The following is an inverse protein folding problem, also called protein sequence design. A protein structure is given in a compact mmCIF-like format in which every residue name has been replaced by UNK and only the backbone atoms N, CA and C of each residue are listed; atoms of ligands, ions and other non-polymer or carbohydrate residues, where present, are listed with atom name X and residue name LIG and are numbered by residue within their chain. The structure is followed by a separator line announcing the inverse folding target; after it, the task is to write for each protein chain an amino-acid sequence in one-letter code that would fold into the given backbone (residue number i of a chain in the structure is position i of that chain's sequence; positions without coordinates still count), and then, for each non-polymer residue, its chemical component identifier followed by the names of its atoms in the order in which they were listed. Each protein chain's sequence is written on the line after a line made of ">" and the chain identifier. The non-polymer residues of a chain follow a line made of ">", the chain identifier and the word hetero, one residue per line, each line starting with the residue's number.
data_IF_976255282373
#
_entry.id   IF_976255282373
#
_cell.length_a   1.000
_cell.length_b   1.000
_cell.length_c   1.000
_cell.angle_alpha   90.00
_cell.angle_beta   90.00
_cell.angle_gamma   90.00
#
_symmetry.space_group_name_H-M   'P 1'
#
loop_
_entity.id
_entity.type
_entity.pdbx_description
1 polymer ?
#
# COMPACT_ATOMS: atom_id res chain seq x y z
N UNK A 1 -18.97 -6.66 -38.36
CA UNK A 1 -17.59 -6.73 -37.04
C UNK A 1 -17.36 -5.23 -36.28
N UNK A 2 -16.93 -4.06 -37.41
CA UNK A 2 -16.66 -3.00 -37.24
C UNK A 2 -17.37 -2.25 -36.90
N UNK A 3 -19.18 -2.06 -36.80
CA UNK A 3 -20.20 -1.32 -36.31
C UNK A 3 -19.82 -1.66 -35.03
N UNK A 4 -19.82 -2.71 -34.43
CA UNK A 4 -20.02 -3.49 -32.82
C UNK A 4 -18.88 -2.65 -32.05
N UNK A 5 -17.58 -2.68 -32.51
CA UNK A 5 -16.31 -2.04 -31.79
C UNK A 5 -16.73 -0.49 -32.11
N UNK A 6 -16.92 -0.17 -32.94
CA UNK A 6 -17.03 1.44 -33.08
C UNK A 6 -18.19 2.08 -32.43
N UNK A 7 -19.17 0.95 -31.94
CA UNK A 7 -20.09 1.41 -30.88
C UNK A 7 -19.75 1.15 -29.34
N UNK A 8 -18.67 0.33 -29.34
CA UNK A 8 -18.25 -0.02 -28.19
C UNK A 8 -17.39 0.98 -27.56
N UNK A 9 -16.80 1.28 -28.65
CA UNK A 9 -15.81 2.68 -28.37
C UNK A 9 -16.26 3.77 -28.30
N UNK A 10 -17.37 4.32 -29.21
CA UNK A 10 -18.17 5.26 -28.84
C UNK A 10 -18.69 4.99 -27.30
N UNK A 11 -19.10 4.50 -26.82
CA UNK A 11 -19.55 4.19 -25.11
C UNK A 11 -18.66 4.27 -24.34
N UNK A 12 -17.93 3.36 -24.35
CA UNK A 12 -16.30 2.93 -23.78
C UNK A 12 -15.38 3.98 -23.51
N UNK A 13 -14.70 4.48 -24.46
CA UNK A 13 -13.31 5.63 -24.43
C UNK A 13 -14.24 6.67 -23.82
N UNK A 14 -15.22 7.42 -23.49
CA UNK A 14 -15.46 8.76 -22.45
C UNK A 14 -15.97 8.08 -21.18
N UNK A 15 -16.46 7.17 -20.79
CA UNK A 15 -16.18 6.81 -19.58
C UNK A 15 -15.11 5.77 -18.89
N UNK A 16 -13.94 5.62 -19.44
CA UNK A 16 -12.68 5.54 -19.74
C UNK A 16 -11.66 6.43 -19.55
N UNK A 17 -11.69 7.57 -20.18
CA UNK A 17 -10.92 8.93 -20.23
C UNK A 17 -11.42 9.20 -19.21
N UNK A 18 -12.89 9.21 -18.68
CA UNK A 18 -13.08 10.10 -17.43
C UNK A 18 -12.73 9.56 -15.91
N UNK A 19 -12.94 8.21 -16.06
CA UNK A 19 -12.38 7.70 -14.66
C UNK A 19 -10.24 7.76 -14.91
N UNK A 20 -9.89 7.76 -16.10
CA UNK A 20 -8.14 8.23 -15.99
C UNK A 20 -7.81 9.38 -16.20
N UNK A 21 -9.00 10.74 -16.06
CA UNK A 21 -9.19 11.97 -15.61
C UNK A 21 -9.08 11.86 -14.47
N UNK A 22 -9.60 11.08 -13.71
CA UNK A 22 -9.67 11.20 -11.95
C UNK A 22 -8.46 11.38 -10.93
N UNK A 23 -8.28 12.59 -10.51
CA UNK A 23 -7.36 12.54 -9.30
C UNK A 23 -6.77 11.75 -8.67
N UNK A 24 -7.52 11.11 -8.06
CA UNK A 24 -7.13 9.78 -6.96
C UNK A 24 -6.93 8.61 -7.56
N UNK A 25 -7.73 8.22 -8.88
CA UNK A 25 -7.71 7.09 -9.70
C UNK A 25 -5.97 7.00 -10.51
N UNK A 26 -5.74 8.39 -10.83
CA UNK A 26 -4.39 8.36 -11.09
C UNK A 26 -3.09 8.18 -10.41
N UNK A 27 -3.69 8.90 -8.83
CA UNK A 27 -3.01 8.97 -8.15
C UNK A 27 -2.53 7.31 -7.58
N UNK A 28 -3.39 6.38 -7.51
CA UNK A 28 -3.09 5.50 -7.64
C UNK A 28 -2.87 4.53 -8.61
N UNK A 29 -3.03 4.92 -9.42
CA UNK A 29 -1.88 4.36 -10.44
C UNK A 29 -0.74 4.17 -10.82
N UNK A 30 -0.32 6.19 -10.02
CA UNK A 30 0.86 6.57 -10.58
C UNK A 30 1.75 5.98 -8.87
N UNK A 31 1.02 5.74 -7.84
CA UNK A 31 1.80 5.61 -7.16
C UNK A 31 2.20 3.77 -7.49
N UNK A 32 1.25 2.98 -7.75
CA UNK A 32 1.85 1.81 -7.78
C UNK A 32 2.90 1.46 -8.78
N UNK A 33 2.79 2.80 -10.06
CA UNK A 33 3.93 2.74 -11.15
C UNK A 33 5.15 2.66 -10.48
N UNK A 34 5.33 3.29 -9.04
CA UNK A 34 6.29 3.85 -8.10
C UNK A 34 7.12 2.60 -7.25
N UNK A 35 5.69 1.77 -6.72
CA UNK A 35 5.98 0.56 -6.12
C UNK A 35 6.98 -0.55 -7.20
N UNK A 36 6.26 -0.38 -8.53
CA UNK A 36 7.04 -1.74 -9.45
C UNK A 36 8.04 -2.11 -8.98
N UNK A 37 9.39 -1.22 -9.27
CA UNK A 37 10.53 -1.75 -9.12
C UNK A 37 10.85 -2.71 -7.38
N UNK A 38 10.30 -2.25 -6.62
CA UNK A 38 10.31 -2.94 -5.68
C UNK A 38 9.46 -4.35 -5.61
N UNK A 39 8.04 -4.32 -6.12
CA UNK A 39 7.31 -5.27 -6.51
C UNK A 39 7.81 -6.67 -6.84
N UNK A 40 8.51 -6.15 -8.37
CA UNK A 40 9.61 -6.43 -9.19
C UNK A 40 10.72 -7.71 -8.91
N UNK A 41 11.12 -6.99 -7.99
CA UNK A 41 12.38 -7.44 -7.28
C UNK A 41 11.66 -8.39 -6.39
N UNK A 42 11.03 -8.22 -5.56
CA UNK A 42 10.58 -9.27 -4.34
C UNK A 42 9.84 -10.24 -5.55
N UNK A 43 9.18 -10.56 -6.08
CA UNK A 43 8.44 -11.46 -6.64
C UNK A 43 9.89 -12.26 -7.14
N UNK A 44 10.82 -11.62 -7.70
CA UNK A 44 12.04 -12.38 -8.36
C UNK A 44 12.18 -13.42 -7.87
N UNK A 45 12.70 -12.59 -6.31
CA UNK A 45 13.16 -13.62 -5.17
C UNK A 45 12.17 -14.84 -4.77
N UNK A 46 10.85 -14.79 -4.86
CA UNK A 46 9.91 -15.67 -4.79
C UNK A 46 9.60 -16.42 -5.89
N UNK A 47 9.41 -16.47 -6.95
CA UNK A 47 10.10 -17.07 -8.25
C UNK A 47 11.61 -17.85 -7.66
N UNK A 48 12.72 -17.67 -7.24
CA UNK A 48 13.62 -18.25 -7.65
C UNK A 48 13.20 -19.08 -6.09
N UNK A 49 12.87 -18.95 -5.13
CA UNK A 49 12.74 -19.58 -4.07
C UNK A 49 11.38 -20.72 -4.36
N UNK A 50 10.16 -20.46 -5.12
CA UNK A 50 8.99 -21.79 -5.53
C UNK A 50 9.62 -22.45 -6.43
N UNK A 51 10.30 -21.31 -7.64
CA UNK A 51 10.68 -22.53 -8.82
C UNK A 51 12.65 -23.16 -8.88
N UNK A 52 13.30 -22.84 -8.56
CA UNK A 52 14.45 -23.01 -8.40
C UNK A 52 14.98 -23.66 -7.21
N UNK A 53 14.45 -23.36 -6.06
CA UNK A 53 15.39 -23.94 -4.81
C UNK A 53 14.09 -24.83 -3.93
N UNK A 54 12.60 -24.86 -4.75
CA UNK A 54 11.61 -25.91 -3.75
C UNK A 54 11.52 -27.40 -4.65
N UNK A 55 12.34 -28.41 -3.98
CA UNK A 55 12.80 -29.18 -4.43
C UNK A 55 11.66 -30.60 -4.11
N UNK A 56 11.18 -30.17 -2.99
CA UNK A 56 9.89 -31.20 -2.53
C UNK A 56 9.28 -31.17 -3.50
N UNK A 57 8.47 -30.66 -4.91
CA UNK A 57 8.37 -30.81 -5.79
C UNK A 57 9.05 -31.91 -6.93
N UNK A 58 10.43 -31.32 -7.02
CA UNK A 58 11.01 -32.47 -8.07
C UNK A 58 11.32 -33.94 -7.85
N UNK A 59 10.63 -34.24 -6.59
CA UNK A 59 10.51 -35.85 -6.47
C UNK A 59 9.56 -35.70 -7.54
N UNK A 60 8.59 -35.68 -7.70
CA UNK A 60 7.44 -35.56 -8.92
C UNK A 60 8.27 -35.75 -10.43
N UNK A 61 9.68 -35.18 -10.70
CA UNK A 61 10.25 -34.73 -11.54
C UNK A 61 11.47 -36.30 -11.92
N UNK A 62 11.64 -36.90 -10.50
CA UNK A 62 12.29 -37.97 -10.78
C UNK A 62 13.66 -37.53 -10.23
N UNK A 63 14.30 -36.43 -9.60
CA UNK A 63 15.27 -35.81 -9.38
C UNK A 63 15.18 -35.98 -7.65
N UNK A 64 16.40 -37.06 -7.32
CA UNK A 64 16.57 -37.53 -5.98
C UNK A 64 17.98 -36.65 -5.52
N UNK A 65 17.21 -35.71 -4.40
CA UNK A 65 18.50 -34.97 -3.87
C UNK A 65 18.76 -35.35 -2.51
N UNK A 66 20.12 -35.70 -2.11
CA UNK A 66 20.77 -35.74 -0.56
C UNK A 66 19.91 -35.40 0.34
N UNK A 67 20.23 -35.43 1.67
CA UNK A 67 19.27 -34.16 3.11
C UNK A 67 20.03 -33.58 2.88
N UNK A 68 21.58 -33.54 3.08
CA UNK A 68 22.17 -32.11 2.89
C UNK A 68 22.08 -31.53 2.04
N UNK A 69 21.86 -31.54 0.65
CA UNK A 69 21.81 -30.59 -0.49
C UNK A 69 20.49 -30.01 -0.24
N UNK A 70 19.24 -31.05 0.30
CA UNK A 70 17.52 -29.90 0.58
C UNK A 70 17.85 -29.24 1.78
N UNK A 71 18.89 -29.14 3.02
CA UNK A 71 18.77 -28.41 3.71
C UNK A 71 19.53 -27.14 3.59
N UNK A 72 20.85 -27.24 2.89
CA UNK A 72 21.34 -26.09 2.40
C UNK A 72 20.46 -25.13 0.97
N UNK A 73 19.60 -25.95 0.35
CA UNK A 73 18.60 -25.10 -0.41
C UNK A 73 17.58 -24.63 0.20
N UNK A 74 17.23 -24.94 1.49
CA UNK A 74 16.36 -24.35 2.54
C UNK A 74 16.31 -23.36 3.14
N UNK A 75 18.45 -23.70 3.31
CA UNK A 75 18.95 -22.22 4.22
C UNK A 75 18.74 -21.41 3.06
N UNK A 76 19.17 -21.68 1.49
CA UNK A 76 19.29 -20.31 1.08
C UNK A 76 17.63 -19.99 0.65
N UNK A 77 16.58 -20.65 0.77
CA UNK A 77 15.16 -19.89 0.78
C UNK A 77 15.00 -18.79 1.67
N UNK A 78 16.09 -18.61 2.57
CA UNK A 78 16.13 -17.77 3.87
C UNK A 78 16.00 -16.18 3.03
N UNK A 79 17.26 -16.26 2.19
CA UNK A 79 17.44 -15.20 1.23
C UNK A 79 16.38 -14.34 0.80
N UNK A 80 15.83 -15.26 0.17
CA UNK A 80 14.21 -15.02 -0.76
C UNK A 80 13.02 -14.75 0.46
N UNK A 81 13.28 -14.87 1.53
CA UNK A 81 12.07 -14.94 2.37
C UNK A 81 12.40 -13.35 2.97
N UNK A 82 13.36 -13.15 3.22
CA UNK A 82 14.09 -12.09 3.86
C UNK A 82 13.94 -10.94 2.98
N UNK A 83 14.09 -10.77 1.70
CA UNK A 83 13.63 -9.82 0.21
C UNK A 83 12.17 -9.97 0.11
N UNK A 84 11.44 -11.04 0.34
CA UNK A 84 10.40 -10.79 0.25
C UNK A 84 9.36 -10.36 1.14
N UNK A 85 10.08 -10.32 2.78
CA UNK A 85 9.57 -9.61 4.00
C UNK A 85 9.84 -7.98 3.56
N UNK A 86 10.81 -7.39 3.42
CA UNK A 86 11.52 -6.24 2.85
C UNK A 86 10.53 -5.81 2.04
N UNK A 87 10.04 -6.50 0.72
CA UNK A 87 9.07 -5.73 -0.16
C UNK A 87 7.90 -6.24 -0.37
N UNK A 88 7.21 -7.43 -0.68
CA UNK A 88 5.66 -7.89 -0.55
C UNK A 88 4.92 -8.13 0.23
N UNK A 89 6.02 -8.07 1.87
CA UNK A 89 5.54 -8.46 3.12
C UNK A 89 5.12 -6.94 3.96
N UNK A 90 5.53 -5.86 2.99
CA UNK A 90 5.18 -4.72 3.88
C UNK A 90 4.31 -3.95 2.55
N UNK A 91 3.75 -4.27 1.55
CA UNK A 91 3.28 -3.60 0.72
C UNK A 91 1.88 -2.92 0.86
N UNK A 92 1.28 -3.64 1.92
CA UNK A 92 0.06 -2.53 2.33
C UNK A 92 0.61 -0.70 3.08
N UNK A 93 1.83 -1.32 3.82
CA UNK A 93 2.58 -0.03 4.39
C UNK A 93 3.39 1.16 3.24
N UNK A 94 3.50 0.27 2.23
CA UNK A 94 4.59 1.06 1.55
C UNK A 94 3.53 1.82 0.37
N UNK A 95 2.36 1.43 0.17
CA UNK A 95 1.47 1.67 -0.91
C UNK A 95 0.69 3.17 -0.45
N UNK A 96 0.29 3.17 1.05
CA UNK A 96 -0.18 4.84 1.26
C UNK A 96 1.24 5.80 0.86
N UNK A 97 2.19 5.68 1.25
CA UNK A 97 3.06 6.49 1.03
C UNK A 97 3.28 6.81 -0.43
N UNK A 98 3.30 6.24 -1.35
CA UNK A 98 3.32 6.36 -2.71
C UNK A 98 2.14 7.18 -3.60
N UNK A 99 0.96 6.90 -3.30
CA UNK A 99 -0.05 7.16 -3.23
C UNK A 99 -0.71 8.49 -2.85
N UNK A 100 -0.56 8.55 -1.32
CA UNK A 100 -0.42 9.54 -1.16
C UNK A 100 0.41 11.18 -1.65
N UNK A 101 1.87 10.26 -1.76
CA UNK A 101 2.38 10.98 -2.69
C UNK A 101 2.50 11.68 -3.99
N UNK A 102 1.48 10.84 -4.39
CA UNK A 102 1.26 11.15 -6.21
C UNK A 102 -0.09 11.82 -6.29
N UNK A 103 -0.80 11.70 -5.00
CA UNK A 103 -2.37 12.56 -4.89
C UNK A 103 -1.73 14.09 -4.69
N UNK A 104 -0.72 14.14 -3.76
CA UNK A 104 -0.16 15.73 -3.32
C UNK A 104 0.59 16.51 -4.09
N UNK A 105 1.65 15.69 -4.86
CA UNK A 105 2.21 16.30 -6.24
C UNK A 105 0.91 17.08 -7.30
N UNK A 106 -0.21 15.99 -7.75
CA UNK A 106 -1.03 16.69 -8.28
C UNK A 106 -1.75 17.57 -7.47
N UNK A 107 -2.45 17.72 -6.58
CA UNK A 107 -2.73 19.17 -5.75
C UNK A 107 -1.67 20.27 -5.71
N UNK A 108 0.08 19.73 -5.68
CA UNK A 108 1.03 20.83 -5.62
C UNK A 108 0.89 21.22 -4.14
N UNK A 109 1.39 20.43 -3.32
CA UNK A 109 1.32 20.65 -2.09
C UNK A 109 2.72 19.23 -1.84
N UNK A 110 3.50 19.48 -0.60
CA UNK A 110 4.64 18.70 -0.17
C UNK A 110 4.24 17.51 -0.20
N UNK A 111 4.96 16.34 -1.20
CA UNK A 111 4.66 15.22 -1.79
C UNK A 111 4.50 14.09 -0.44
N UNK A 112 6.17 14.93 -0.14
CA UNK A 112 7.13 14.11 0.74
C UNK A 112 6.50 13.88 2.13
N UNK A 113 5.83 15.24 2.79
CA UNK A 113 5.33 15.54 3.94
C UNK A 113 4.17 14.79 4.10
N UNK A 114 2.80 14.09 3.01
CA UNK A 114 1.68 13.77 2.70
C UNK A 114 1.81 12.36 2.75
N UNK A 115 3.47 11.85 2.01
CA UNK A 115 3.41 10.18 1.70
C UNK A 115 4.02 9.98 3.31
N UNK A 116 5.13 10.34 4.05
CA UNK A 116 5.09 10.27 5.02
C UNK A 116 4.10 10.52 6.30
N UNK A 117 3.12 11.05 6.01
CA UNK A 117 1.82 11.03 7.10
C UNK A 117 1.26 10.11 6.29
N UNK A 118 1.17 9.44 5.35
CA UNK A 118 -0.07 8.53 5.31
C UNK A 118 1.00 7.10 5.36
N UNK A 119 2.13 7.32 5.59
CA UNK A 119 2.18 5.72 6.56
C UNK A 119 2.55 5.79 7.84
N UNK A 120 2.60 7.03 8.40
CA UNK A 120 2.42 7.19 10.32
C UNK A 120 0.86 6.98 10.76
N UNK A 121 -0.20 7.34 9.33
CA UNK A 121 -1.54 7.24 9.91
C UNK A 121 -1.83 6.01 9.79
N UNK A 122 -1.30 5.22 8.84
CA UNK A 122 -1.64 3.47 8.32
C UNK A 122 -1.44 3.48 9.55
N UNK A 123 -0.14 3.44 10.21
CA UNK A 123 0.49 2.74 11.58
C UNK A 123 -0.03 3.31 12.99
N UNK A 124 -0.89 4.15 13.05
CA UNK A 124 -1.95 4.64 13.62
C UNK A 124 -2.94 3.83 13.89
N UNK A 125 -3.79 3.66 12.89
CA UNK A 125 -4.64 2.50 12.91
C UNK A 125 -4.54 0.82 13.04
N UNK A 126 -3.27 0.57 12.51
CA UNK A 126 -2.98 -1.08 12.73
C UNK A 126 -2.90 -1.15 14.10
N UNK A 127 -3.43 -2.54 14.19
CA UNK A 127 -3.28 -3.23 15.72
C UNK A 127 -1.69 -3.19 16.35
N UNK A 128 -1.94 -3.10 17.60
CA UNK A 128 0.01 -3.34 18.39
C UNK A 128 -0.39 -4.96 19.45
N UNK A 129 -1.11 -5.50 18.75
CA UNK A 129 -1.44 -6.38 19.91
C UNK A 129 -0.86 -7.76 18.57
N UNK A 130 -0.74 -8.68 19.07
CA UNK A 130 0.22 -10.27 18.18
C UNK A 130 0.37 -10.93 19.75
N UNK A 131 -1.05 -11.66 20.07
CA UNK A 131 -1.61 -11.93 21.54
C UNK A 131 -1.31 -11.39 22.73
N UNK A 132 -0.20 -11.51 23.51
CA UNK A 132 -0.08 -10.22 24.68
C UNK A 132 1.04 -9.84 24.51
N UNK A 133 2.16 -9.94 23.18
CA UNK A 133 2.88 -8.70 23.17
C UNK A 133 2.52 -7.50 22.01
N UNK A 134 2.71 -6.45 22.77
CA UNK A 134 2.77 -5.40 21.84
C UNK A 134 3.75 -5.01 21.01
N UNK A 135 3.31 -5.89 19.70
CA UNK A 135 3.84 -5.73 18.44
C UNK A 135 2.84 -5.54 17.28
N UNK A 136 3.31 -5.58 16.16
CA UNK A 136 2.63 -5.75 14.71
C UNK A 136 2.74 -6.60 14.06
N UNK A 137 1.45 -7.32 13.67
CA UNK A 137 1.65 -8.45 13.27
C UNK A 137 1.51 -8.11 11.37
N UNK A 138 2.71 -8.98 11.22
CA UNK A 138 3.21 -8.78 9.88
C UNK A 138 1.64 -9.16 8.61
N UNK A 139 0.80 -9.97 9.03
CA UNK A 139 0.02 -10.07 8.10
C UNK A 139 -0.72 -8.37 8.03
N UNK A 140 -0.70 -7.54 8.91
CA UNK A 140 -1.44 -5.99 8.76
C UNK A 140 -0.61 -5.55 8.03
N UNK A 141 0.59 -5.92 7.49
CA UNK A 141 1.80 -5.28 6.80
C UNK A 141 1.61 -5.45 4.65
N UNK A 142 1.79 -6.75 4.89
CA UNK A 142 1.14 -7.31 4.06
C UNK A 142 0.16 -6.87 2.51
N UNK A 143 0.46 -7.37 1.39
CA UNK A 143 -0.53 -7.47 0.46
C UNK A 143 -2.37 -7.26 0.67
N UNK A 144 -2.47 -8.33 1.75
CA UNK A 144 -4.04 -8.86 2.10
C UNK A 144 -4.39 -7.14 2.34
N UNK A 145 -4.04 -5.88 2.86
CA UNK A 145 -4.65 -5.09 3.62
C UNK A 145 -4.16 -3.90 2.36
N UNK A 146 -3.60 -3.72 1.43
CA UNK A 146 -3.33 -3.22 0.36
C UNK A 146 -4.49 -2.34 0.01
N UNK A 147 -5.80 -2.75 0.07
CA UNK A 147 -6.67 -1.73 0.02
C UNK A 147 -7.08 -0.57 1.04
N UNK A 148 -6.51 -1.12 2.56
CA UNK A 148 -6.71 -0.58 3.30
C UNK A 148 -5.63 1.09 3.14
N UNK A 149 -4.15 0.48 2.82
CA UNK A 149 -3.23 1.33 2.54
C UNK A 149 -3.45 2.50 1.19
N UNK A 150 -4.49 2.15 0.14
CA UNK A 150 -4.65 3.07 -0.54
C UNK A 150 -5.90 4.17 0.00
N UNK A 151 -6.91 3.62 0.54
CA UNK A 151 -7.96 4.57 1.21
C UNK A 151 -7.13 5.35 1.86
N UNK A 152 -6.04 4.96 2.95
CA UNK A 152 -5.64 5.95 4.12
C UNK A 152 -4.49 6.89 2.68
N UNK A 153 -3.89 6.41 1.92
CA UNK A 153 -2.93 7.36 0.78
C UNK A 153 -4.10 8.53 0.93
N UNK A 154 -4.80 8.05 -0.07
CA UNK A 154 -5.50 9.09 -0.51
C UNK A 154 -6.39 9.78 0.15
N UNK A 155 -7.17 9.25 1.55
CA UNK A 155 -7.98 10.13 2.36
C UNK A 155 -6.60 11.14 3.51
N UNK A 156 -5.54 10.93 3.86
CA UNK A 156 -4.75 11.64 4.32
C UNK A 156 -3.78 12.67 3.39
N UNK A 157 -3.61 12.50 1.95
CA UNK A 157 -3.15 13.37 0.96
C UNK A 157 -4.66 14.78 0.49
N UNK A 158 -5.77 14.01 0.67
CA UNK A 158 -7.07 15.02 0.91
C UNK A 158 -7.14 15.70 1.88
N UNK A 159 -6.55 15.30 3.26
CA UNK A 159 -6.92 16.01 4.38
C UNK A 159 -5.81 16.99 4.42
N UNK A 160 -4.34 16.75 4.08
CA UNK A 160 -3.20 17.35 4.05
C UNK A 160 -3.33 18.91 3.27
N UNK A 161 -3.81 18.41 1.81
CA UNK A 161 -4.27 19.45 0.85
C UNK A 161 -4.98 20.87 1.43
N UNK A 162 -6.69 20.21 2.23
CA UNK A 162 -7.08 21.14 2.82
C UNK A 162 -6.81 21.81 3.62
N UNK A 163 -5.98 21.00 4.81
CA UNK A 163 -5.08 22.02 5.61
C UNK A 163 -4.06 23.13 5.14
N UNK A 164 -3.40 22.62 4.72
CA UNK A 164 -2.46 23.28 3.56
C UNK A 164 -2.79 24.38 2.92
N UNK A 165 -3.99 24.60 2.41
CA UNK A 165 -4.60 25.41 1.07
C UNK A 165 -5.46 26.43 2.32
N UNK A 166 -5.61 25.56 3.13
CA UNK A 166 -6.61 26.60 4.15
C UNK A 166 -5.14 27.53 4.94
N UNK A 167 -4.40 27.62 4.63
CA UNK A 167 -2.79 28.31 5.79
C UNK A 167 -2.71 27.78 7.29
N UNK A 168 -3.15 26.78 7.35
CA UNK A 168 -3.05 26.40 8.51
C UNK A 168 -1.44 25.36 8.83
N UNK A 169 -0.65 26.21 8.48
CA UNK A 169 0.91 25.65 8.61
C UNK A 169 1.34 27.38 9.33
N UNK A 170 2.53 26.55 9.90
CA UNK A 170 3.88 27.80 10.31
C UNK A 170 4.90 27.83 9.15
N UNK A 171 4.34 29.32 8.99
CA UNK A 171 5.43 29.42 8.17
C UNK A 171 6.37 30.25 8.52
N UNK A 172 8.06 29.92 8.03
CA UNK A 172 9.43 30.51 8.80
C UNK A 172 9.94 31.58 7.91
N UNK A 173 10.45 32.30 8.39
CA UNK A 173 11.14 33.48 7.16
C UNK A 173 11.76 32.82 6.27
N UNK A 174 12.07 33.50 5.42
CA UNK A 174 13.14 33.03 4.07
C UNK A 174 14.62 32.89 4.43
N UNK A 175 14.99 33.29 5.55
CA UNK A 175 16.32 33.14 6.36
C UNK A 175 16.52 31.55 6.99
N UNK A 176 15.41 30.76 6.67
CA UNK A 176 15.33 29.43 7.28
C UNK A 176 15.70 28.69 6.37
N UNK A 177 16.54 27.44 6.24
CA UNK A 177 16.91 26.50 5.06
C UNK A 177 15.05 26.08 4.58
N UNK A 178 15.26 25.46 3.34
CA UNK A 178 14.33 25.00 2.64
C UNK A 178 13.56 23.90 3.39
N UNK A 179 14.53 22.75 3.98
CA UNK A 179 14.23 21.53 4.48
C UNK A 179 13.52 21.85 5.85
N UNK A 180 13.90 22.35 6.95
CA UNK A 180 13.27 22.62 8.18
C UNK A 180 12.01 23.54 8.28
N UNK A 181 11.89 24.49 6.71
CA UNK A 181 10.83 25.33 6.76
C UNK A 181 9.43 23.72 6.26
N UNK A 182 9.78 23.20 5.23
CA UNK A 182 8.58 22.22 5.09
C UNK A 182 8.24 21.57 6.35
N UNK A 183 9.52 21.03 7.13
CA UNK A 183 8.79 20.04 8.39
C UNK A 183 8.06 20.68 9.27
N UNK A 184 8.49 22.34 9.78
CA UNK A 184 7.47 23.24 10.42
C UNK A 184 6.05 23.02 9.45
N UNK A 185 6.03 23.35 8.33
CA UNK A 185 5.38 23.50 7.89
C UNK A 185 3.99 22.52 7.73
N UNK A 186 4.67 21.20 7.83
CA UNK A 186 4.01 19.95 7.56
C UNK A 186 3.29 19.61 9.12
N UNK A 187 3.82 20.49 10.57
CA UNK A 187 3.46 19.95 11.77
C UNK A 187 2.41 20.00 11.84
N UNK A 188 1.36 21.58 11.58
CA UNK A 188 -0.11 21.39 12.00
C UNK A 188 -0.85 20.29 11.45
N UNK A 189 -0.26 20.12 9.88
CA UNK A 189 -1.12 19.08 9.04
C UNK A 189 -1.04 17.45 9.48
N UNK A 190 -0.04 17.49 10.00
CA UNK A 190 0.44 16.17 10.96
C UNK A 190 -0.13 15.86 12.33
N UNK A 191 0.10 16.68 12.73
CA UNK A 191 -0.73 16.85 14.02
C UNK A 191 -2.59 16.19 14.04
N UNK A 192 -3.29 17.33 13.32
CA UNK A 192 -4.61 17.20 13.34
C UNK A 192 -4.71 15.81 12.37
N UNK A 193 -4.15 15.15 11.19
CA UNK A 193 -4.36 13.98 10.72
C UNK A 193 -4.47 13.02 11.43
N UNK A 194 -3.09 12.64 12.19
CA UNK A 194 -2.79 11.84 13.03
C UNK A 194 -3.45 11.79 14.33
N UNK A 195 -4.48 12.78 15.15
CA UNK A 195 -5.02 12.87 15.96
C UNK A 195 -6.71 12.40 15.73
N UNK A 196 -7.12 12.44 14.51
CA UNK A 196 -7.95 12.13 13.89
C UNK A 196 -8.20 10.69 13.15
N UNK A 197 -6.84 10.40 12.73
CA UNK A 197 -6.74 8.58 12.45
C UNK A 197 -6.36 8.22 13.74
N UNK A 198 -6.21 8.73 15.21
CA UNK A 198 -5.76 8.17 16.82
C UNK A 198 -7.26 7.75 16.78
N UNK A 199 -8.53 8.72 16.61
CA UNK A 199 -9.41 8.96 17.15
C UNK A 199 -10.41 7.52 16.80
N UNK A 200 -10.37 7.81 14.95
CA UNK A 200 -11.00 6.72 14.96
C UNK A 200 -10.31 5.17 15.01
N UNK A 201 -8.95 5.31 15.48
CA UNK A 201 -8.48 3.90 16.14
C UNK A 201 -9.09 3.62 17.21
N UNK A 202 -9.05 4.87 18.19
CA UNK A 202 -9.57 4.20 19.61
C UNK A 202 -11.38 3.69 19.19
N UNK A 203 -11.75 4.68 18.41
CA UNK A 203 -13.26 4.44 18.46
C UNK A 203 -13.85 2.83 18.03
N UNK A 204 -12.89 2.51 17.10
CA UNK A 204 -13.15 0.99 16.27
C UNK A 204 -12.76 -0.24 17.22
N UNK A 205 -11.58 0.89 17.80
CA UNK A 205 -10.64 -0.89 18.93
C UNK A 205 -12.38 -0.40 20.28
N UNK A 206 -12.69 0.29 20.78
CA UNK A 206 -14.11 0.45 22.06
C UNK A 206 -15.06 -0.96 21.09
N UNK A 207 -15.28 -0.74 20.18
CA UNK A 207 -16.17 -1.55 19.19
C UNK A 207 -15.72 -2.96 18.93
N UNK A 208 -14.44 -3.48 18.79
CA UNK A 208 -13.68 -4.92 19.14
C UNK A 208 -12.79 -5.06 17.34
N UNK A 209 -12.93 -3.98 17.21
CA UNK A 209 -12.49 -3.58 15.35
C UNK A 209 -11.59 -3.35 15.40
N UNK A 210 -10.78 -2.91 13.95
CA UNK A 210 -9.75 -1.98 13.81
C UNK A 210 -10.13 -1.56 12.36
N UNK A 211 -9.65 -0.50 11.85
CA UNK A 211 -9.52 0.11 10.43
C UNK A 211 -9.20 -1.20 9.26
N UNK A 212 -8.24 -1.89 9.35
CA UNK A 212 -8.28 -2.81 8.34
C UNK A 212 -8.70 -4.04 8.25
N UNK A 213 -9.32 -4.46 9.69
CA UNK A 213 -10.53 -5.26 9.76
C UNK A 213 -11.94 -5.06 8.77
N UNK A 214 -12.35 -3.72 8.99
CA UNK A 214 -13.21 -2.87 8.92
C UNK A 214 -12.92 -2.96 7.11
N UNK A 215 -12.40 -2.91 6.53
CA UNK A 215 -12.33 -2.61 5.17
C UNK A 215 -11.77 -4.26 4.51
N UNK A 216 -11.48 -5.07 5.26
CA UNK A 216 -11.17 -6.41 4.46
C UNK A 216 -12.68 -6.70 4.73
N UNK A 217 -13.32 -6.86 5.92
CA UNK A 217 -14.67 -7.53 5.66
C UNK A 217 -15.65 -6.73 4.53
N UNK A 218 -15.91 -5.63 4.73
CA UNK A 218 -16.89 -4.45 3.77
C UNK A 218 -16.22 -4.33 1.97
N UNK A 219 -15.09 -4.48 1.69
CA UNK A 219 -14.63 -4.32 0.28
C UNK A 219 -13.83 -5.17 -0.04
N UNK A 220 -12.65 -5.65 0.48
CA UNK A 220 -11.76 -6.52 0.36
C UNK A 220 -12.09 -7.65 -0.32
N UNK A 221 -12.97 -8.55 0.79
CA UNK A 221 -13.71 -9.77 0.73
C UNK A 221 -14.83 -9.93 -0.23
N UNK A 222 -15.65 -9.41 -0.56
CA UNK A 222 -16.85 -8.97 -1.85
C UNK A 222 -16.17 -8.75 -2.89
N UNK A 223 -15.23 -7.83 -3.14
CA UNK A 223 -14.34 -8.07 -4.28
C UNK A 223 -13.46 -9.21 -4.71
N UNK A 224 -13.06 -10.12 -3.31
CA UNK A 224 -12.25 -11.33 -4.17
C UNK A 224 -13.20 -12.04 -4.26
N UNK A 225 -14.21 -12.35 -3.76
CA UNK A 225 -15.39 -13.20 -4.42
C UNK A 225 -15.52 -13.06 -5.87
N UNK A 226 -15.70 -11.49 -5.72
CA UNK A 226 -16.31 -11.44 -7.63
C UNK A 226 -15.07 -11.96 -8.38
N UNK A 227 -14.00 -11.78 -8.06
CA UNK A 227 -12.72 -12.30 -8.79
C UNK A 227 -12.59 -13.76 -9.37
N UNK A 228 -13.11 -14.56 -8.01
CA UNK A 228 -13.34 -16.50 -8.42
C UNK A 228 -14.66 -15.98 -9.36
N UNK A 229 -15.19 -15.16 -9.49
CA UNK A 229 -16.46 -15.27 -10.53
C UNK A 229 -16.07 -15.41 -11.66
N UNK A 230 -15.08 -14.34 -12.12
CA UNK A 230 -14.62 -14.29 -13.54
C UNK A 230 -13.38 -15.31 -14.12
N UNK A 231 -13.02 -16.09 -13.03
CA UNK A 231 -12.43 -17.54 -13.44
C UNK A 231 -10.91 -17.01 -13.70
N UNK A 232 -10.36 -16.49 -12.83
CA UNK A 232 -8.96 -16.13 -12.76
C UNK A 232 -8.23 -16.69 -11.94
N UNK A 233 -8.73 -17.84 -11.34
CA UNK A 233 -8.13 -18.63 -10.36
C UNK A 233 -7.81 -20.31 -10.85
#
# INVERSE_FOLDING_TARGET
>A
MSNVIASLEKVLLPFAVKIGKQPHVNAIKNGFIRLMPLTLAGAMFVLINNVFLSFGDFYSLGIRLDASTIETLNGLKGIGGNVYNGTLGIMSLMAPFFIGMALAEERKVDALAAGLLSVAAFMTVTPYSVGEAYAVGANWLGGANIISGIIIGLVVAEMFTFIVRRNWVIKLPDSVPASVSRSFSALIPGFIILSVMGIIAWALNTWGTNFHQIIMDTISTPLASLGSVVGWA
#
